data_IF_925058646627
#
_entry.id   IF_925058646627
#
_cell.length_a   1.000
_cell.length_b   1.000
_cell.length_c   1.000
_cell.angle_alpha   90.00
_cell.angle_beta   90.00
_cell.angle_gamma   90.00
#
_symmetry.space_group_name_H-M   'P 1'
#
loop_
_entity.id
_entity.type
_entity.pdbx_description
1 polymer ?
#
# COMPACT_ATOMS: atom_id res chain seq x y z
N UNK A 1 -22.63 -4.09 -16.48
CA UNK A 1 -21.35 -4.20 -16.72
C UNK A 1 -20.32 -3.02 -15.72
N UNK A 2 -20.17 -3.35 -14.56
CA UNK A 2 -20.12 -2.15 -13.23
C UNK A 2 -18.30 -2.22 -13.58
N UNK A 3 -17.68 -1.11 -13.74
CA UNK A 3 -16.29 -0.86 -13.66
C UNK A 3 -16.06 -1.17 -12.30
N UNK A 4 -14.70 -1.70 -12.24
CA UNK A 4 -13.88 -2.70 -11.14
C UNK A 4 -13.06 -1.03 -10.46
N UNK A 5 -12.81 -0.82 -8.96
CA UNK A 5 -12.06 0.41 -8.70
C UNK A 5 -10.54 -0.23 -9.22
N UNK A 6 -10.29 1.35 -9.90
CA UNK A 6 -8.43 0.97 -10.25
C UNK A 6 -7.71 1.09 -9.31
N UNK A 7 -7.73 1.39 -8.20
CA UNK A 7 -7.16 2.49 -7.20
C UNK A 7 -7.08 0.78 -6.32
N UNK A 8 -7.75 0.04 -6.02
CA UNK A 8 -7.97 -1.08 -5.25
C UNK A 8 -7.37 -2.53 -5.95
N UNK A 9 -6.83 -2.03 -7.08
CA UNK A 9 -6.79 -3.25 -8.13
C UNK A 9 -5.06 -3.19 -8.25
N UNK A 10 -4.79 -2.31 -8.10
CA UNK A 10 -3.10 -2.20 -8.49
C UNK A 10 -1.78 -2.34 -7.13
N UNK A 11 -1.87 -3.40 -7.14
CA UNK A 11 -0.54 -3.94 -6.32
C UNK A 11 1.13 -3.33 -7.23
N UNK A 12 1.35 -2.10 -7.03
CA UNK A 12 2.71 -2.14 -7.12
C UNK A 12 3.98 -3.14 -6.70
N UNK A 13 5.06 -2.05 -7.18
CA UNK A 13 6.18 -2.70 -6.83
C UNK A 13 7.48 -2.87 -8.11
N UNK A 14 8.37 -2.62 -7.41
CA UNK A 14 9.70 -2.75 -8.75
C UNK A 14 9.37 -3.92 -9.46
N UNK A 15 9.81 -3.44 -10.65
CA UNK A 15 10.50 -4.99 -11.47
C UNK A 15 11.76 -4.61 -11.86
N UNK A 16 11.79 -5.75 -12.33
CA UNK A 16 13.42 -5.94 -12.94
C UNK A 16 13.29 -5.13 -14.66
N UNK A 17 13.60 -4.49 -14.36
CA UNK A 17 13.64 -3.47 -16.21
C UNK A 17 14.35 -2.38 -16.64
N UNK A 18 14.96 -2.50 -17.58
CA UNK A 18 15.97 -1.12 -17.79
C UNK A 18 15.19 0.24 -17.38
N UNK A 19 15.66 1.19 -17.28
CA UNK A 19 14.62 2.34 -17.93
C UNK A 19 15.91 4.10 -17.35
N UNK A 20 15.53 4.82 -17.50
CA UNK A 20 16.18 6.12 -17.79
C UNK A 20 15.45 6.79 -16.37
N UNK A 21 16.59 6.76 -15.41
CA UNK A 21 15.80 7.92 -13.90
C UNK A 21 16.74 9.18 -13.79
N UNK A 22 15.57 10.00 -13.69
CA UNK A 22 15.89 11.86 -13.70
C UNK A 22 15.38 12.20 -12.92
N UNK A 23 16.53 12.39 -11.68
CA UNK A 23 16.57 13.27 -10.51
C UNK A 23 16.64 14.36 -10.30
N UNK A 24 15.65 14.59 -9.54
CA UNK A 24 15.20 16.53 -9.27
C UNK A 24 15.54 16.63 -7.76
N UNK A 25 16.77 17.78 -7.52
CA UNK A 25 16.79 17.75 -5.88
C UNK A 25 16.43 19.42 -5.74
N UNK A 26 15.78 19.67 -4.83
CA UNK A 26 15.28 21.29 -4.09
C UNK A 26 16.78 21.93 -3.93
N UNK A 27 17.40 20.75 -3.93
CA UNK A 27 19.11 22.19 -3.08
C UNK A 27 20.09 21.32 -3.41
N UNK A 28 21.16 22.36 -3.82
CA UNK A 28 22.48 21.93 -4.36
C UNK A 28 22.94 20.83 -3.18
N UNK A 29 22.29 21.04 -1.96
CA UNK A 29 23.05 20.45 -0.70
C UNK A 29 23.28 18.49 -1.18
N UNK A 30 21.61 18.53 -1.60
CA UNK A 30 20.99 17.35 -1.52
C UNK A 30 21.69 16.73 -3.00
N UNK A 31 21.28 17.68 -4.26
CA UNK A 31 22.16 17.27 -5.46
C UNK A 31 23.26 16.98 -5.17
N UNK A 32 24.61 17.09 -4.61
CA UNK A 32 25.71 16.58 -3.92
C UNK A 32 25.73 15.23 -3.42
N UNK A 33 24.78 15.45 -2.28
CA UNK A 33 25.05 14.01 -1.57
C UNK A 33 24.40 12.89 -2.87
N UNK A 34 23.56 12.98 -3.40
CA UNK A 34 23.17 12.37 -4.59
C UNK A 34 23.77 11.68 -5.69
N UNK A 35 25.18 12.77 -5.77
CA UNK A 35 26.21 12.38 -6.79
C UNK A 35 27.28 11.52 -6.24
N UNK A 36 27.62 12.04 -5.13
CA UNK A 36 28.12 11.18 -4.26
C UNK A 36 27.40 9.56 -3.84
N UNK A 37 26.01 9.63 -3.54
CA UNK A 37 26.28 8.33 -3.35
C UNK A 37 25.88 7.67 -5.27
N UNK A 38 25.58 8.38 -5.94
CA UNK A 38 25.40 7.39 -7.10
C UNK A 38 27.39 7.05 -7.72
N UNK A 39 28.48 8.14 -7.07
CA UNK A 39 29.21 7.90 -7.66
C UNK A 39 30.27 6.51 -6.52
N UNK A 40 30.09 6.43 -5.79
CA UNK A 40 30.24 5.39 -4.72
C UNK A 40 29.58 4.30 -4.74
N UNK A 41 28.04 4.29 -5.49
CA UNK A 41 27.68 2.93 -6.14
C UNK A 41 28.04 2.58 -7.39
N UNK A 42 28.96 3.18 -7.93
CA UNK A 42 29.68 3.31 -9.58
C UNK A 42 28.71 3.17 -10.88
N UNK A 43 27.82 4.48 -10.64
CA UNK A 43 26.70 4.43 -11.67
C UNK A 43 27.32 6.01 -12.09
N UNK A 44 27.45 5.84 -13.62
CA UNK A 44 27.60 6.51 -14.71
C UNK A 44 26.19 7.69 -14.56
N UNK A 45 26.50 8.72 -14.65
CA UNK A 45 25.50 9.82 -14.62
C UNK A 45 25.76 10.94 -15.53
N UNK A 46 24.95 11.70 -16.29
CA UNK A 46 24.70 13.36 -16.86
C UNK A 46 24.03 14.13 -15.39
N UNK A 47 24.78 15.25 -15.61
CA UNK A 47 24.72 16.12 -14.51
C UNK A 47 24.27 17.27 -15.33
N UNK A 48 23.33 17.68 -15.39
CA UNK A 48 22.42 18.80 -16.19
C UNK A 48 21.75 19.86 -15.38
N UNK A 49 21.85 21.16 -15.79
CA UNK A 49 21.86 22.15 -14.99
C UNK A 49 20.67 22.16 -13.42
N UNK A 50 19.51 21.48 -13.80
CA UNK A 50 18.34 20.92 -12.80
C UNK A 50 17.90 19.45 -12.95
N UNK A 51 18.90 18.73 -13.39
CA UNK A 51 18.41 17.35 -13.12
C UNK A 51 20.11 16.59 -13.22
N UNK A 52 19.78 15.23 -12.54
CA UNK A 52 20.98 14.58 -12.48
C UNK A 52 19.90 12.94 -13.10
N UNK A 53 20.75 12.37 -14.60
CA UNK A 53 19.90 11.70 -15.24
C UNK A 53 21.20 10.22 -15.79
N UNK A 54 20.63 8.97 -14.99
CA UNK A 54 21.22 8.22 -15.33
C UNK A 54 20.44 6.84 -16.10
N UNK A 55 20.87 6.01 -16.57
CA UNK A 55 20.77 4.44 -17.68
C UNK A 55 20.88 3.53 -16.52
N UNK A 56 19.65 2.69 -15.94
CA UNK A 56 19.77 1.68 -15.53
C UNK A 56 19.37 0.43 -15.94
N UNK A 57 20.35 -0.86 -15.73
CA UNK A 57 20.18 -2.01 -17.05
C UNK A 57 18.76 -2.88 -15.93
N UNK A 58 18.46 -2.62 -14.42
CA UNK A 58 17.28 -3.23 -13.68
C UNK A 58 17.20 -1.57 -12.67
N UNK A 59 15.75 -1.22 -12.91
CA UNK A 59 15.27 -0.49 -12.08
C UNK A 59 15.30 -1.20 -10.50
N UNK A 60 14.84 -2.31 -10.45
CA UNK A 60 14.65 -3.11 -8.71
C UNK A 60 15.84 -3.09 -8.54
N UNK A 61 17.28 -3.79 -9.17
CA UNK A 61 18.37 -3.99 -8.67
C UNK A 61 18.93 -2.26 -8.37
N UNK A 62 18.89 -0.99 -8.85
CA UNK A 62 19.47 -0.43 -8.44
C UNK A 62 18.86 0.65 -7.79
N UNK A 63 17.71 0.34 -6.90
CA UNK A 63 16.66 0.92 -5.65
C UNK A 63 17.43 -0.03 -4.66
N UNK A 64 17.59 -1.55 -4.75
CA UNK A 64 17.85 -2.19 -3.88
C UNK A 64 19.47 -1.79 -3.44
N UNK A 65 20.58 -1.87 -4.30
CA UNK A 65 21.70 -1.08 -3.94
C UNK A 65 21.64 0.47 -3.50
N UNK A 66 21.06 0.96 -3.85
CA UNK A 66 20.69 2.27 -3.38
C UNK A 66 20.09 2.76 -1.84
N UNK A 67 19.20 1.67 -1.75
CA UNK A 67 18.74 1.70 -0.15
C UNK A 67 19.53 1.03 0.74
N UNK A 68 20.26 -0.21 0.00
CA UNK A 68 21.29 -0.30 1.51
C UNK A 68 22.96 0.25 1.55
N UNK A 69 23.10 1.04 0.58
CA UNK A 69 23.83 2.15 0.79
C UNK A 69 23.97 3.12 1.75
N UNK A 70 23.00 3.86 2.17
CA UNK A 70 21.93 4.37 2.87
C UNK A 70 22.76 6.01 3.58
N UNK A 71 23.03 6.40 2.13
CA UNK A 71 23.91 7.85 1.98
C UNK A 71 22.58 9.37 2.06
N UNK A 72 21.25 8.58 2.01
CA UNK A 72 19.83 9.96 2.38
C UNK A 72 19.47 9.22 3.36
N UNK A 73 18.65 10.38 4.29
CA UNK A 73 17.99 9.98 5.23
C UNK A 73 16.32 9.94 4.83
N UNK A 74 15.26 10.25 5.54
CA UNK A 74 13.63 9.94 4.90
C UNK A 74 13.62 11.07 4.16
N UNK A 75 14.42 12.41 5.13
CA UNK A 75 13.66 13.80 5.25
C UNK A 75 14.64 13.95 4.15
N UNK A 76 15.94 13.42 3.72
CA UNK A 76 16.13 14.42 2.37
C UNK A 76 15.48 13.61 1.55
N UNK A 77 15.31 12.50 1.29
CA UNK A 77 14.63 11.46 0.13
C UNK A 77 13.64 11.86 -0.30
N UNK A 78 12.67 12.81 0.11
CA UNK A 78 11.44 13.33 0.24
C UNK A 78 11.58 14.88 -0.64
N UNK A 79 12.42 15.27 -0.60
CA UNK A 79 13.12 16.40 -1.29
C UNK A 79 13.87 16.25 -2.65
N UNK A 80 14.10 15.06 -2.63
CA UNK A 80 14.59 14.06 -4.27
C UNK A 80 13.05 13.86 -5.22
N UNK A 81 13.21 14.79 -6.20
CA UNK A 81 11.85 13.73 -6.96
C UNK A 81 12.93 13.36 -8.32
N UNK A 82 11.76 12.19 -8.36
CA UNK A 82 12.66 10.81 -9.51
C UNK A 82 11.17 10.72 -10.38
N UNK A 83 11.83 11.28 -11.92
CA UNK A 83 10.66 10.38 -13.45
C UNK A 83 11.49 9.13 -13.86
N UNK A 84 10.83 8.24 -13.62
CA UNK A 84 11.55 7.32 -14.48
C UNK A 84 10.50 7.01 -15.68
N UNK A 85 11.46 7.16 -17.00
CA UNK A 85 11.21 6.80 -18.39
C UNK A 85 11.44 5.84 -18.71
N UNK A 86 11.03 5.25 -19.90
CA UNK A 86 11.63 4.42 -20.76
C UNK A 86 12.88 4.52 -21.24
N UNK A 87 13.86 3.37 -21.69
CA UNK A 87 15.18 3.43 -22.21
C UNK A 87 15.26 4.35 -23.16
N UNK A 88 16.38 5.04 -23.23
CA UNK A 88 16.56 6.17 -24.27
C UNK A 88 14.81 7.29 -24.41
N UNK A 89 14.39 7.41 -23.94
CA UNK A 89 13.56 8.54 -23.84
C UNK A 89 13.81 9.56 -23.09
N UNK A 90 13.33 10.60 -23.64
CA UNK A 90 13.85 12.17 -23.71
C UNK A 90 12.87 13.07 -22.29
N UNK A 91 13.44 13.17 -21.17
CA UNK A 91 12.74 13.98 -20.43
C UNK A 91 12.23 15.19 -21.43
N UNK A 92 10.88 15.52 -20.71
CA UNK A 92 9.88 16.57 -21.26
C UNK A 92 8.87 17.03 -20.11
N UNK A 93 8.89 18.29 -19.98
CA UNK A 93 7.49 18.72 -18.99
C UNK A 93 6.41 18.32 -18.63
N UNK A 94 5.80 17.45 -19.33
CA UNK A 94 4.62 16.57 -19.19
C UNK A 94 5.20 15.14 -18.45
N UNK A 95 5.89 14.59 -17.96
CA UNK A 95 6.77 13.35 -17.46
C UNK A 95 6.74 14.27 -15.66
N UNK A 96 6.89 15.28 -15.54
CA UNK A 96 6.43 15.55 -14.18
C UNK A 96 5.56 15.34 -13.40
N UNK A 97 4.01 15.18 -14.58
CA UNK A 97 2.80 14.82 -13.64
C UNK A 97 2.77 13.23 -12.74
N UNK A 98 4.08 12.80 -13.37
CA UNK A 98 4.34 10.97 -13.08
C UNK A 98 5.44 11.60 -12.35
N UNK A 99 6.10 12.17 -11.42
CA UNK A 99 6.95 12.06 -10.33
C UNK A 99 7.09 11.72 -9.38
N UNK A 100 7.56 10.99 -8.46
CA UNK A 100 7.26 10.95 -7.03
C UNK A 100 8.88 11.18 -6.20
N UNK A 101 8.35 11.14 -5.13
CA UNK A 101 9.38 11.30 -3.94
C UNK A 101 10.73 10.15 -4.45
N UNK A 102 11.84 10.43 -3.75
CA UNK A 102 12.58 9.32 -3.91
C UNK A 102 12.22 8.26 -2.71
N UNK A 103 11.66 8.96 -1.67
CA UNK A 103 11.32 7.89 -0.53
C UNK A 103 10.15 6.77 -1.13
N UNK A 104 9.62 7.72 -1.75
CA UNK A 104 8.44 6.45 -2.14
C UNK A 104 8.85 4.85 -2.60
N UNK A 105 9.82 5.64 -4.21
CA UNK A 105 10.76 4.35 -4.14
C UNK A 105 11.41 3.74 -2.93
N UNK A 106 12.43 3.92 -2.20
CA UNK A 106 13.09 3.51 -1.63
C UNK A 106 12.11 3.01 -0.58
N UNK A 107 10.86 3.19 -0.18
CA UNK A 107 9.72 2.47 0.33
C UNK A 107 9.11 1.25 -0.36
N UNK A 108 9.33 1.52 -1.42
CA UNK A 108 9.10 -0.26 -2.31
C UNK A 108 10.62 -1.27 -2.04
N UNK A 109 11.33 -0.52 -1.73
CA UNK A 109 12.23 -2.08 -1.37
C UNK A 109 12.36 -2.35 -0.10
N UNK A 110 12.10 -1.15 0.71
CA UNK A 110 11.72 -1.38 2.80
C UNK A 110 10.54 -2.07 2.84
N UNK A 111 9.64 -2.07 2.15
CA UNK A 111 8.47 -3.00 2.40
C UNK A 111 8.12 -3.97 0.87
N UNK A 112 9.31 -4.28 0.67
CA UNK A 112 9.40 -5.76 -0.06
C UNK A 112 8.56 -6.88 0.57
N UNK A 113 8.96 -6.99 1.78
CA UNK A 113 8.23 -8.33 2.49
C UNK A 113 6.39 -8.48 2.39
N UNK A 114 6.04 -6.73 2.92
CA UNK A 114 4.88 -6.91 2.87
C UNK A 114 3.85 -6.87 1.14
N UNK A 115 4.69 -6.22 0.21
CA UNK A 115 4.84 -6.77 -1.22
C UNK A 115 4.20 -7.76 -1.66
N UNK A 116 5.15 -8.84 -1.00
CA UNK A 116 5.05 -10.07 -1.24
C UNK A 116 3.48 -11.05 -0.74
N UNK A 117 4.16 -10.15 0.80
CA UNK A 117 2.47 -11.00 1.49
C UNK A 117 0.92 -10.61 0.57
N UNK A 118 0.92 -9.37 0.07
CA UNK A 118 0.29 -9.38 -0.95
C UNK A 118 -0.30 -9.95 -1.73
N UNK A 119 0.96 -9.48 -2.58
CA UNK A 119 0.76 -10.39 -4.21
C UNK A 119 0.66 -11.74 -4.24
N UNK A 120 0.83 -12.59 -2.96
CA UNK A 120 1.32 -14.22 -2.80
C UNK A 120 -0.68 -14.11 -1.73
N UNK A 121 -1.01 -13.08 -1.36
CA UNK A 121 -2.70 -13.45 -0.65
C UNK A 121 -2.02 -14.19 0.71
N UNK A 122 -0.87 -13.67 1.58
CA UNK A 122 -0.45 -14.36 2.47
C UNK A 122 -1.32 -14.00 3.94
N UNK A 123 -2.37 -13.47 3.45
CA UNK A 123 -3.21 -12.41 4.36
C UNK A 123 -3.99 -13.51 5.77
N UNK A 124 -4.20 -13.52 6.52
CA UNK A 124 -4.99 -14.42 7.68
C UNK A 124 -5.97 -13.75 8.78
N UNK A 125 -6.99 -14.39 8.84
CA UNK A 125 -8.05 -13.78 10.14
C UNK A 125 -7.49 -14.10 11.45
N UNK A 126 -7.96 -13.61 12.54
CA UNK A 126 -7.72 -13.84 13.98
C UNK A 126 -9.24 -13.51 14.29
N UNK A 127 -9.86 -14.59 14.79
CA UNK A 127 -11.07 -14.01 15.26
C UNK A 127 -11.21 -14.08 16.95
N UNK A 128 -11.08 -13.04 17.23
CA UNK A 128 -11.25 -12.12 18.61
C UNK A 128 -12.67 -12.30 19.59
N UNK A 129 -13.08 -13.11 20.23
CA UNK A 129 -14.58 -13.06 20.67
C UNK A 129 -14.75 -11.91 21.04
N UNK A 130 -15.62 -11.52 21.43
CA UNK A 130 -16.53 -10.50 21.75
C UNK A 130 -17.71 -11.07 22.48
N UNK A 131 -17.97 -10.69 23.52
CA UNK A 131 -18.85 -11.35 24.77
C UNK A 131 -19.60 -10.29 25.65
N UNK A 132 -21.04 -11.01 26.08
CA UNK A 132 -21.49 -10.38 26.24
C UNK A 132 -21.21 -10.12 27.88
N UNK A 133 -22.34 -9.79 28.99
CA UNK A 133 -21.79 -9.48 30.35
C UNK A 133 -22.02 -10.96 31.39
N UNK A 134 -22.37 -11.95 30.49
CA UNK A 134 -22.33 -13.13 30.96
C UNK A 134 -21.75 -14.29 30.73
N UNK A 135 -20.46 -13.42 29.50
CA UNK A 135 -19.15 -14.56 28.84
C UNK A 135 -19.77 -15.11 27.93
N UNK A 136 -21.01 -14.77 27.13
CA UNK A 136 -21.21 -15.56 26.06
C UNK A 136 -20.94 -14.80 24.73
N UNK A 137 -20.61 -15.77 23.87
CA UNK A 137 -19.86 -14.82 22.24
C UNK A 137 -21.07 -14.53 21.90
N UNK A 138 -20.92 -13.09 21.59
CA UNK A 138 -22.15 -12.86 20.32
C UNK A 138 -21.47 -12.45 19.26
N UNK A 139 -20.21 -11.91 18.97
CA UNK A 139 -19.49 -11.77 17.65
C UNK A 139 -18.29 -12.43 17.75
N UNK A 140 -17.02 -11.93 16.76
CA UNK A 140 -16.05 -11.88 16.24
C UNK A 140 -15.41 -10.42 15.88
N UNK A 141 -14.18 -10.41 16.66
CA UNK A 141 -13.57 -9.05 15.70
C UNK A 141 -12.56 -9.80 14.71
N UNK A 142 -12.31 -9.44 13.64
CA UNK A 142 -11.86 -10.25 12.48
C UNK A 142 -10.17 -9.10 12.61
N UNK A 143 -9.39 -9.76 12.83
CA UNK A 143 -8.01 -8.92 12.95
C UNK A 143 -7.07 -10.11 11.99
N UNK A 144 -6.92 -8.95 11.41
CA UNK A 144 -5.69 -9.38 10.25
C UNK A 144 -4.61 -9.86 10.74
N UNK A 145 -3.41 -10.67 10.10
CA UNK A 145 -1.87 -10.49 10.19
C UNK A 145 -1.55 -10.89 8.75
N UNK A 146 -0.14 -10.41 8.67
CA UNK A 146 0.53 -11.34 7.40
C UNK A 146 1.15 -12.62 8.03
N UNK A 147 1.67 -13.32 6.70
CA UNK A 147 2.30 -14.52 7.01
C UNK A 147 3.45 -14.30 6.03
N UNK A 148 4.73 -14.21 6.45
CA UNK A 148 5.89 -13.56 5.46
C UNK A 148 6.25 -15.00 5.16
N UNK A 149 7.34 -14.92 4.35
CA UNK A 149 7.75 -16.08 3.25
C UNK A 149 8.22 -17.84 4.72
N UNK A 150 8.66 -17.39 5.61
CA UNK A 150 9.09 -17.82 7.04
C UNK A 150 8.26 -19.26 7.80
N UNK A 151 6.55 -17.97 7.49
CA UNK A 151 5.45 -18.70 8.01
C UNK A 151 5.14 -17.98 9.20
N UNK A 152 6.48 -16.72 9.56
CA UNK A 152 6.04 -15.62 10.85
C UNK A 152 4.75 -15.10 10.21
N UNK A 153 4.32 -14.71 11.88
CA UNK A 153 3.15 -13.48 11.72
C UNK A 153 3.72 -12.16 11.61
N UNK A 154 3.07 -11.53 10.73
CA UNK A 154 3.81 -10.01 10.56
C UNK A 154 2.57 -9.41 10.89
N UNK A 155 2.95 -7.66 11.91
CA UNK A 155 1.98 -7.23 12.35
C UNK A 155 1.00 -6.18 11.76
N UNK A 156 -0.54 -6.16 12.15
CA UNK A 156 -1.00 -5.39 11.44
C UNK A 156 -0.57 -3.84 11.36
N UNK A 157 -0.22 -3.24 12.05
CA UNK A 157 1.01 -1.90 12.54
C UNK A 157 2.02 -1.73 11.23
N UNK A 158 2.58 -3.00 11.03
CA UNK A 158 3.74 -2.81 9.74
C UNK A 158 3.01 -2.80 8.36
N UNK A 159 1.93 -3.71 8.12
CA UNK A 159 1.06 -3.74 6.95
C UNK A 159 1.15 -2.52 6.50
N UNK A 160 -0.12 -1.72 7.13
CA UNK A 160 -0.69 -0.53 7.05
C UNK A 160 0.35 0.50 7.16
N UNK A 161 1.66 1.02 7.69
CA UNK A 161 2.82 1.83 7.65
C UNK A 161 3.14 1.82 6.27
N UNK A 162 3.25 0.47 6.07
CA UNK A 162 4.01 0.09 4.59
C UNK A 162 3.03 0.34 3.33
N UNK A 163 1.63 0.22 3.70
CA UNK A 163 0.65 0.58 2.75
C UNK A 163 0.45 1.96 2.40
N UNK A 164 0.76 2.89 3.80
CA UNK A 164 0.61 4.23 3.43
C UNK A 164 1.84 4.72 2.45
N UNK A 165 3.15 4.34 2.73
CA UNK A 165 4.61 4.18 2.12
C UNK A 165 4.81 3.80 0.99
N UNK A 166 3.89 2.78 0.56
CA UNK A 166 3.22 2.85 -0.80
C UNK A 166 2.37 2.50 -1.92
N UNK A 167 1.47 3.77 -1.13
CA UNK A 167 0.33 4.18 -2.12
C UNK A 167 -1.01 3.47 -2.34
N UNK A 168 -0.71 2.03 -1.66
CA UNK A 168 -1.42 0.84 -1.58
C UNK A 168 -2.34 0.41 -0.31
N UNK A 169 -2.26 1.50 0.47
CA UNK A 169 -3.63 1.45 1.55
C UNK A 169 -4.66 0.85 0.86
N UNK A 170 -5.58 1.36 -0.24
CA UNK A 170 -6.53 0.91 -1.03
C UNK A 170 -6.53 -0.52 -0.88
N UNK A 171 -5.30 -1.44 -1.63
CA UNK A 171 -5.83 -2.09 -1.83
C UNK A 171 -5.72 -3.55 -0.36
N UNK A 172 -4.70 -3.19 0.54
CA UNK A 172 -5.00 -3.79 1.68
C UNK A 172 -6.30 -3.37 2.28
N UNK A 173 -6.94 -2.91 2.59
CA UNK A 173 -7.85 -2.52 3.17
C UNK A 173 -9.07 -3.50 2.32
N UNK A 174 -9.03 -3.25 1.08
CA UNK A 174 -9.73 -4.02 0.24
C UNK A 174 -9.70 -5.89 0.72
N UNK A 175 -8.10 -5.70 0.54
CA UNK A 175 -7.81 -7.49 0.81
C UNK A 175 -8.13 -7.98 2.43
N UNK A 176 -8.10 -6.65 3.48
CA UNK A 176 -8.50 -7.04 4.81
C UNK A 176 -10.06 -7.50 4.70
N UNK A 177 -10.96 -6.45 4.15
CA UNK A 177 -12.41 -6.92 3.46
C UNK A 177 -12.89 -8.38 3.42
N UNK A 178 -12.33 -8.82 2.40
CA UNK A 178 -12.53 -9.30 1.66
C UNK A 178 -12.36 -10.97 2.35
N UNK A 179 -10.52 -10.74 2.58
CA UNK A 179 -10.61 -12.35 3.52
C UNK A 179 -11.25 -12.20 5.07
N UNK A 180 -11.66 -11.34 5.11
CA UNK A 180 -12.72 -11.53 6.82
C UNK A 180 -13.75 -11.82 6.56
N UNK A 181 -14.44 -11.73 5.05
CA UNK A 181 -15.77 -12.25 4.96
C UNK A 181 -15.75 -13.89 4.56
N UNK A 182 -14.66 -13.72 3.82
CA UNK A 182 -14.21 -15.29 2.70
C UNK A 182 -13.93 -16.04 4.49
N UNK A 183 -13.15 -15.56 5.15
CA UNK A 183 -12.87 -16.69 6.70
C UNK A 183 -14.02 -16.66 7.65
N UNK A 184 -15.12 -15.75 7.56
CA UNK A 184 -16.20 -16.33 8.38
C UNK A 184 -17.06 -17.16 7.87
N UNK A 185 -17.51 -17.53 6.65
CA UNK A 185 -18.17 -17.96 5.85
C UNK A 185 -17.69 -19.41 6.05
N UNK A 186 -16.20 -19.73 5.79
CA UNK A 186 -15.34 -20.90 6.05
C UNK A 186 -15.43 -21.67 7.49
N UNK A 187 -15.54 -20.84 8.31
CA UNK A 187 -15.95 -20.88 9.99
C UNK A 187 -17.07 -21.07 10.53
N UNK A 188 -18.19 -21.42 9.46
CA UNK A 188 -19.51 -21.32 9.31
C UNK A 188 -20.22 -19.95 10.41
N UNK A 189 -19.68 -18.98 10.48
CA UNK A 189 -20.15 -17.78 11.26
C UNK A 189 -21.22 -17.19 10.89
N UNK A 190 -22.42 -17.93 10.40
CA UNK A 190 -23.46 -17.07 9.19
C UNK A 190 -23.80 -16.35 10.36
N UNK A 191 -24.45 -16.57 11.33
CA UNK A 191 -25.55 -16.60 12.31
C UNK A 191 -24.77 -15.36 13.63
N UNK A 192 -23.71 -15.28 13.37
CA UNK A 192 -22.79 -14.48 13.89
C UNK A 192 -22.56 -13.12 13.92
N UNK A 193 -22.49 -11.83 14.75
CA UNK A 193 -21.87 -11.17 14.13
C UNK A 193 -20.22 -11.02 13.97
N UNK A 194 -20.00 -10.33 13.02
CA UNK A 194 -18.59 -10.27 12.67
C UNK A 194 -18.14 -8.46 12.13
N UNK A 195 -17.40 -7.99 13.41
CA UNK A 195 -16.71 -7.26 13.27
C UNK A 195 -15.20 -6.81 11.97
N UNK A 196 -15.72 -6.47 11.20
CA UNK A 196 -14.30 -6.48 10.33
C UNK A 196 -14.23 -4.48 10.12
N UNK A 197 -12.78 -4.24 10.94
CA UNK A 197 -12.29 -2.70 10.87
C UNK A 197 -11.84 -2.31 9.06
N UNK A 198 -12.05 -1.06 8.63
CA UNK A 198 -11.68 -0.48 7.73
C UNK A 198 -11.43 0.82 8.06
N UNK A 199 -10.58 1.15 6.90
CA UNK A 199 -9.91 2.62 6.78
C UNK A 199 -10.67 3.43 6.30
N UNK A 200 -11.34 4.88 6.57
CA UNK A 200 -11.87 5.59 5.65
C UNK A 200 -11.54 6.26 4.48
N UNK A 201 -10.84 6.77 5.09
CA UNK A 201 -9.23 7.36 3.57
C UNK A 201 -9.13 6.60 2.61
N UNK A 202 -9.12 5.34 2.54
CA UNK A 202 -9.23 3.95 1.66
C UNK A 202 -10.38 3.87 0.75
N UNK A 203 -11.65 4.69 0.99
CA UNK A 203 -13.19 4.15 0.46
C UNK A 203 -13.51 5.48 -0.01
N UNK A 204 -12.91 6.14 -1.54
CA UNK A 204 -12.99 7.35 -2.22
C UNK A 204 -14.55 7.19 -2.24
N UNK A 205 -14.77 5.78 -3.03
CA UNK A 205 -16.13 5.71 -3.84
C UNK A 205 -16.60 4.35 -3.21
N UNK A 206 -17.67 4.65 -2.02
CA UNK A 206 -18.19 3.82 -1.59
C UNK A 206 -18.99 2.72 -2.42
N UNK A 207 -19.49 3.20 -3.19
CA UNK A 207 -20.40 2.48 -4.07
C UNK A 207 -19.41 1.43 -5.35
N UNK A 208 -18.20 2.12 -5.43
CA UNK A 208 -17.14 0.77 -5.99
C UNK A 208 -16.29 0.45 -4.88
N UNK A 209 -15.76 0.71 -4.14
CA UNK A 209 -15.22 0.36 -3.00
C UNK A 209 -15.74 -1.24 -2.27
N UNK A 210 -17.05 -0.35 -1.93
CA UNK A 210 -17.45 -2.07 -0.93
C UNK A 210 -18.13 -2.63 -2.11
N UNK A 211 -18.73 -2.39 -2.76
CA UNK A 211 -19.42 -3.63 -3.81
C UNK A 211 -18.59 -4.94 -3.73
N UNK A 212 -17.61 -5.33 -3.76
CA UNK A 212 -16.62 -6.51 -3.81
C UNK A 212 -17.00 -7.16 -2.09
N UNK A 213 -16.82 -6.13 -1.40
CA UNK A 213 -17.54 -6.68 0.08
C UNK A 213 -18.67 -7.02 0.59
N UNK A 214 -19.51 -6.38 -0.21
CA UNK A 214 -21.09 -7.10 -0.51
C UNK A 214 -21.13 -7.76 -1.41
N UNK A 215 -20.75 -8.37 -2.28
CA UNK A 215 -20.81 -9.36 -3.68
C UNK A 215 -20.41 -10.72 -2.83
N UNK A 216 -19.17 -10.49 -1.91
CA UNK A 216 -18.94 -11.77 -1.29
C UNK A 216 -19.82 -11.95 0.03
N UNK A 217 -20.22 -11.17 0.47
CA UNK A 217 -20.87 -11.48 1.83
C UNK A 217 -22.81 -12.07 1.07
N UNK A 218 -22.99 -11.72 0.36
CA UNK A 218 -23.89 -12.50 -1.57
C UNK A 218 -23.91 -13.79 -1.34
N UNK A 219 -22.21 -14.07 -1.87
CA UNK A 219 -21.74 -15.29 -2.69
C UNK A 219 -21.78 -15.77 -1.77
N UNK A 220 -20.97 -15.61 -0.30
CA UNK A 220 -21.20 -17.00 0.76
C UNK A 220 -22.32 -16.96 1.64
N UNK A 221 -23.45 -16.59 1.00
CA UNK A 221 -24.85 -16.47 1.94
C UNK A 221 -24.60 -16.07 3.83
N UNK A 222 -23.97 -15.32 4.32
CA UNK A 222 -23.56 -14.34 5.29
C UNK A 222 -24.83 -13.16 5.36
N UNK A 223 -25.42 -12.95 6.61
CA UNK A 223 -26.65 -12.32 6.94
C UNK A 223 -25.78 -10.49 6.68
N UNK A 224 -26.39 -9.65 6.05
CA UNK A 224 -25.81 -8.36 5.66
C UNK A 224 -25.93 -7.65 7.59
N UNK A 225 -26.72 -7.73 7.73
CA UNK A 225 -27.14 -7.29 9.65
C UNK A 225 -26.08 -7.97 10.80
N UNK A 226 -25.47 -9.17 10.34
CA UNK A 226 -24.28 -9.13 10.81
C UNK A 226 -23.15 -9.16 10.75
N UNK A 227 -22.88 -7.86 9.54
CA UNK A 227 -21.47 -7.84 9.17
C UNK A 227 -21.58 -5.97 9.75
N UNK A 228 -20.37 -5.53 10.85
CA UNK A 228 -20.39 -4.44 11.26
C UNK A 228 -19.38 -3.63 10.88
N UNK A 229 -19.03 -2.76 10.41
CA UNK A 229 -18.02 -2.43 9.93
C UNK A 229 -17.34 -1.38 10.69
N UNK A 230 -15.95 -1.37 11.47
CA UNK A 230 -15.60 -0.66 12.69
C UNK A 230 -14.37 0.09 12.24
N UNK A 231 -14.56 1.52 12.38
CA UNK A 231 -13.77 2.69 12.16
C UNK A 231 -12.43 2.81 12.88
N UNK A 232 -11.12 2.65 11.97
CA UNK A 232 -10.23 2.39 12.53
C UNK A 232 -9.36 4.20 12.63
N UNK A 233 -9.79 4.73 14.00
CA UNK A 233 -9.23 5.88 14.02
C UNK A 233 -7.81 6.46 14.22
N UNK A 234 -7.20 5.72 14.01
CA UNK A 234 -5.91 6.54 13.88
C UNK A 234 -5.43 7.10 12.54
N UNK A 235 -5.77 6.89 11.18
CA UNK A 235 -6.77 7.84 10.14
C UNK A 235 -7.30 9.34 10.73
N UNK A 236 -7.03 10.24 11.23
CA UNK A 236 -7.71 10.95 11.63
C UNK A 236 -9.00 11.52 10.76
N UNK A 237 -10.71 11.15 10.69
CA UNK A 237 -11.50 11.55 10.37
C UNK A 237 -12.11 13.03 10.21
N UNK A 238 -11.11 13.43 9.01
CA UNK A 238 -10.99 14.55 8.85
C UNK A 238 -12.63 15.32 7.98
N UNK A 239 -13.27 14.16 7.38
CA UNK A 239 -14.43 14.27 6.22
C UNK A 239 -15.22 13.79 6.98
N UNK A 240 -15.97 13.66 8.50
CA UNK A 240 -17.42 13.18 8.48
C UNK A 240 -18.20 13.12 7.76
N UNK A 241 -18.61 14.02 6.51
CA UNK A 241 -19.12 14.03 5.69
C UNK A 241 -19.33 12.54 4.63
N UNK A 242 -18.14 12.46 4.32
CA UNK A 242 -17.73 11.56 3.68
C UNK A 242 -17.43 10.19 4.54
N UNK A 243 -17.36 10.21 6.00
CA UNK A 243 -18.04 8.93 6.44
C UNK A 243 -18.89 8.57 6.66
N UNK A 244 -20.00 9.59 6.77
CA UNK A 244 -21.74 9.59 6.53
C UNK A 244 -21.90 9.02 5.27
N UNK A 245 -21.65 9.39 3.67
CA UNK A 245 -21.86 9.11 2.55
C UNK A 245 -21.56 7.43 2.65
N UNK A 246 -20.48 7.34 3.65
CA UNK A 246 -19.93 5.75 3.44
C UNK A 246 -20.77 4.73 4.30
N UNK A 247 -21.48 5.38 5.09
CA UNK A 247 -22.84 4.49 6.14
C UNK A 247 -23.88 4.34 5.81
N UNK A 248 -24.32 5.65 5.05
CA UNK A 248 -25.68 5.67 3.92
C UNK A 248 -25.55 4.61 2.73
N UNK A 249 -24.67 4.00 2.31
CA UNK A 249 -24.64 3.15 1.49
C UNK A 249 -24.57 1.78 1.87
#
# INVERSE_FOLDING_TARGET
>A
MHEECGKCNAIGGLREEPATLVFIAESELLRQKLKKQLEDLSYEFYDEEDSITLQVSGLKSFFYRFYEAKGLSEIESQDIWLVVLSPGERFRSYHVKNARNLNFWLSQVACDEYMEILREKRLMVYFHPIVDSNLSVVGFECLIRGINQKGSQVSPAYLFECAEKTDSLFYLDRACREIAIQKSAERGLRETLIFINFVPTSIYNPETCLQTTIRLVNTYNLRHENIVFEVVESHQVRDIKHLRNIMDY
#
